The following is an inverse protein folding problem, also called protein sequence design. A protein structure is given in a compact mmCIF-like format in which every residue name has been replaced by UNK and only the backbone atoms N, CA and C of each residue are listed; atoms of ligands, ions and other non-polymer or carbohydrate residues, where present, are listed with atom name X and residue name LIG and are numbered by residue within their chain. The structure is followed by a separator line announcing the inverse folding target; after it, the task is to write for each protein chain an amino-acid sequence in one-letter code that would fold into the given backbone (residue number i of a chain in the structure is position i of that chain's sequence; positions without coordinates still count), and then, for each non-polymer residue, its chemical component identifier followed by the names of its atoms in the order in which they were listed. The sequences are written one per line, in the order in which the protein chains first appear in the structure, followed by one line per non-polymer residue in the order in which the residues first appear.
data_IF_428844454976
#
_entry.id   IF_428844454976
#
_cell.length_a   1.000
_cell.length_b   1.000
_cell.length_c   1.000
_cell.angle_alpha   90.00
_cell.angle_beta   90.00
_cell.angle_gamma   90.00
#
_symmetry.space_group_name_H-M   'P 1'
#
loop_
_entity.id
_entity.type
_entity.pdbx_description
1 polymer ?
#
# COMPACT_ATOMS: atom_id res chain seq x y z
N UNK A 1 6.32 -13.20 15.46
CA UNK A 1 5.84 -14.35 14.34
C UNK A 1 4.24 -14.47 14.30
N UNK A 2 3.17 -14.28 15.69
CA UNK A 2 2.09 -14.08 15.55
C UNK A 2 1.49 -12.78 14.60
N UNK A 3 2.05 -11.59 14.33
CA UNK A 3 1.04 -10.70 13.61
C UNK A 3 1.41 -11.30 12.18
N UNK A 4 2.15 -11.58 11.70
CA UNK A 4 2.36 -11.90 10.48
C UNK A 4 1.00 -12.77 10.21
N UNK A 5 1.17 -14.00 10.66
CA UNK A 5 -0.11 -14.72 9.90
C UNK A 5 -1.44 -14.31 10.53
N UNK A 6 -1.64 -13.56 11.33
CA UNK A 6 -2.96 -12.41 11.57
C UNK A 6 -3.67 -11.67 10.37
N UNK A 7 -2.53 -10.55 9.43
CA UNK A 7 -2.53 -9.96 8.71
C UNK A 7 -2.80 -10.90 7.96
N UNK A 8 -2.37 -11.44 7.09
CA UNK A 8 -1.87 -12.56 5.61
C UNK A 8 -3.46 -13.42 5.62
N UNK A 9 -3.98 -13.83 6.83
CA UNK A 9 -5.19 -14.94 7.14
C UNK A 9 -6.57 -13.83 7.01
N UNK A 10 -6.34 -12.94 7.70
CA UNK A 10 -7.52 -12.70 7.58
C UNK A 10 -7.68 -11.35 6.49
N UNK A 11 -6.89 -11.40 5.37
CA UNK A 11 -7.19 -10.41 4.70
C UNK A 11 -8.10 -11.86 3.42
N UNK A 12 -7.39 -12.90 2.95
CA UNK A 12 -7.48 -13.83 2.11
C UNK A 12 -9.23 -13.61 2.38
N UNK A 13 -9.94 -13.62 3.46
CA UNK A 13 -11.27 -13.57 3.28
C UNK A 13 -11.76 -12.36 3.20
N UNK A 14 -11.22 -11.17 3.58
CA UNK A 14 -12.13 -10.34 3.02
C UNK A 14 -12.17 -9.61 1.50
N UNK A 15 -10.72 -10.43 0.90
CA UNK A 15 -10.87 -10.09 -0.27
C UNK A 15 -11.72 -10.85 -1.27
N UNK A 16 -11.81 -11.97 -0.75
CA UNK A 16 -13.07 -13.36 -1.57
C UNK A 16 -14.64 -12.05 -0.76
N UNK A 17 -14.73 -11.58 0.26
CA UNK A 17 -15.96 -11.13 0.45
C UNK A 17 -16.44 -9.64 -0.22
N UNK A 18 -15.78 -8.87 -0.42
CA UNK A 18 -15.61 -7.68 -1.26
C UNK A 18 -15.22 -7.18 -2.61
N UNK A 19 -14.41 -8.30 -2.87
CA UNK A 19 -13.78 -8.17 -3.77
C UNK A 19 -13.76 -9.45 -5.22
N UNK A 20 -15.02 -10.00 -4.96
CA UNK A 20 -15.05 -11.01 -6.07
C UNK A 20 -14.87 -10.84 -7.14
N UNK A 21 -14.95 -9.48 -8.14
CA UNK A 21 -14.90 -9.17 -9.27
C UNK A 21 -13.75 -8.71 -9.38
N UNK A 22 -12.58 -8.61 -8.66
CA UNK A 22 -11.21 -8.63 -8.41
C UNK A 22 -10.75 -9.59 -8.60
N UNK A 23 -10.89 -10.51 -7.60
CA UNK A 23 -10.65 -11.90 -7.74
C UNK A 23 -10.08 -12.30 -9.51
N UNK A 24 -11.62 -12.05 -10.05
CA UNK A 24 -11.47 -12.50 -11.45
C UNK A 24 -10.42 -11.76 -12.62
N UNK A 25 -9.80 -10.96 -12.11
CA UNK A 25 -8.61 -10.28 -12.84
C UNK A 25 -7.35 -11.09 -13.10
N UNK A 26 -6.79 -10.91 -14.50
CA UNK A 26 -5.69 -11.05 -14.24
C UNK A 26 -4.37 -9.89 -13.75
N UNK A 27 -3.24 -10.69 -12.74
CA UNK A 27 -2.56 -9.80 -12.08
C UNK A 27 -2.19 -8.07 -12.96
N UNK A 28 -2.20 -7.81 -13.77
CA UNK A 28 -1.62 -7.01 -14.25
C UNK A 28 -2.96 -5.75 -13.75
N UNK A 29 -3.99 -6.27 -14.42
CA UNK A 29 -5.22 -5.82 -13.88
C UNK A 29 -5.39 -5.07 -12.53
N UNK A 30 -4.91 -6.18 -12.21
CA UNK A 30 -5.46 -5.57 -10.25
C UNK A 30 -3.88 -5.05 -9.64
N UNK A 31 -2.83 -4.77 -10.81
CA UNK A 31 -1.85 -4.20 -10.31
C UNK A 31 -1.97 -2.25 -10.50
N UNK A 32 -2.88 -2.32 -11.80
CA UNK A 32 -3.21 -0.84 -12.51
C UNK A 32 -4.73 -0.64 -11.67
N UNK A 33 -5.34 -1.65 -10.82
CA UNK A 33 -6.13 -1.03 -9.87
C UNK A 33 -5.98 -0.03 -8.34
N UNK A 34 -4.79 -1.31 -7.90
CA UNK A 34 -4.05 -0.62 -6.54
C UNK A 34 -3.77 0.44 -7.34
N UNK A 35 -3.01 0.56 -8.19
CA UNK A 35 -2.03 1.99 -8.53
C UNK A 35 -3.26 3.26 -8.05
N UNK A 36 -4.44 2.82 -9.33
CA UNK A 36 -5.59 4.26 -8.96
C UNK A 36 -6.43 4.28 -7.64
N UNK A 37 -6.41 3.21 -7.13
CA UNK A 37 -6.25 3.41 -5.62
C UNK A 37 -5.84 4.36 -4.80
N UNK A 38 -4.16 4.00 -5.18
CA UNK A 38 -3.10 5.02 -4.55
C UNK A 38 -3.41 6.47 -4.71
N UNK A 39 -3.89 6.65 -6.00
CA UNK A 39 -3.68 7.88 -6.56
C UNK A 39 -4.91 8.28 -6.18
N UNK A 40 -6.33 7.66 -6.25
CA UNK A 40 -7.53 8.61 -5.08
C UNK A 40 -6.96 9.01 -3.97
N UNK A 41 -6.63 8.20 -3.10
CA UNK A 41 -5.92 8.29 -2.21
C UNK A 41 -5.59 9.78 -1.65
N UNK A 42 -4.09 9.74 -2.58
CA UNK A 42 -3.11 10.83 -2.58
C UNK A 42 -4.04 12.14 -2.47
N UNK A 43 -4.95 12.33 -3.95
CA UNK A 43 -6.03 13.55 -3.79
C UNK A 43 -6.36 14.16 -2.62
N UNK A 44 -6.83 12.80 -1.53
CA UNK A 44 -7.33 13.39 -0.81
C UNK A 44 -6.39 13.76 0.68
N UNK A 45 -5.34 12.94 0.38
CA UNK A 45 -4.17 12.95 1.68
C UNK A 45 -3.34 14.40 0.91
N UNK A 46 -2.98 14.57 -0.32
CA UNK A 46 -2.60 16.38 -0.22
C UNK A 46 -3.47 17.19 -0.22
N UNK A 47 -4.91 17.25 -0.26
CA UNK A 47 -6.02 18.26 0.08
C UNK A 47 -6.43 18.78 1.13
N UNK A 48 -6.34 17.79 2.22
CA UNK A 48 -6.97 17.94 3.76
C UNK A 48 -6.25 17.89 4.79
N UNK A 49 -5.92 18.82 5.27
CA UNK A 49 -5.07 18.35 6.84
C UNK A 49 -5.09 17.00 7.32
N UNK A 50 -4.03 16.79 8.39
CA UNK A 50 -3.97 15.44 9.04
C UNK A 50 -5.03 15.23 10.08
N UNK A 51 -5.57 16.17 10.76
CA UNK A 51 -6.80 16.17 11.55
C UNK A 51 -8.14 15.67 10.90
N UNK A 52 -7.78 15.84 9.26
CA UNK A 52 -9.45 15.64 9.45
C UNK A 52 -9.69 14.14 8.99
N UNK A 53 -11.30 13.62 9.06
CA UNK A 53 -11.25 12.44 9.12
C UNK A 53 -11.43 11.70 8.04
N UNK A 54 -11.52 12.15 6.70
CA UNK A 54 -11.05 12.29 5.11
C UNK A 54 -9.74 11.27 4.75
N UNK A 55 -9.01 12.44 5.52
CA UNK A 55 -7.70 12.19 5.43
C UNK A 55 -6.93 10.78 6.24
N UNK A 56 -7.81 10.98 7.49
CA UNK A 56 -7.19 9.65 8.33
C UNK A 56 -7.46 8.24 7.61
N UNK A 57 -8.74 8.18 6.70
CA UNK A 57 -9.30 7.28 6.67
C UNK A 57 -8.62 6.98 4.89
N UNK A 58 -8.32 8.23 4.07
CA UNK A 58 -7.42 7.76 3.24
C UNK A 58 -6.04 7.09 3.42
N UNK A 59 -5.48 7.70 4.46
CA UNK A 59 -4.24 7.41 4.85
C UNK A 59 -4.43 5.55 5.24
N UNK A 60 -5.22 5.27 6.13
CA UNK A 60 -5.85 3.95 6.36
C UNK A 60 -5.73 3.04 4.94
N UNK A 61 -6.67 3.65 4.09
CA UNK A 61 -6.92 2.59 2.81
C UNK A 61 -5.70 2.50 2.04
N UNK A 62 -4.80 3.72 1.76
CA UNK A 62 -3.64 3.35 1.43
C UNK A 62 -2.65 2.56 1.90
N UNK A 63 -2.48 2.41 3.07
CA UNK A 63 -1.99 1.30 3.96
C UNK A 63 -2.42 0.17 3.46
N UNK A 64 -3.77 -0.33 3.50
CA UNK A 64 -4.50 -1.49 3.24
C UNK A 64 -4.07 -2.15 1.83
N UNK A 65 -4.25 -0.80 0.66
CA UNK A 65 -3.66 -1.57 -0.78
C UNK A 65 -2.08 -2.12 -0.70
N UNK A 66 -1.49 -1.32 -0.24
CA UNK A 66 -0.32 -1.78 -0.37
C UNK A 66 0.06 -3.13 0.74
N UNK A 67 -0.88 -3.54 1.39
CA UNK A 67 -0.48 -4.66 2.19
C UNK A 67 -1.06 -5.44 1.41
N UNK A 68 -2.19 -5.42 0.74
CA UNK A 68 -2.87 -6.12 -0.53
C UNK A 68 -1.90 -6.25 -1.78
N UNK A 69 -1.31 -5.34 -2.15
CA UNK A 69 -0.43 -5.16 -3.29
C UNK A 69 0.60 -6.50 -2.94
N UNK A 70 1.00 -6.47 -1.66
CA UNK A 70 1.82 -7.27 -1.10
C UNK A 70 1.59 -8.83 -1.30
N UNK A 71 0.37 -9.29 -0.89
CA UNK A 71 -0.28 -10.46 -0.87
C UNK A 71 -0.40 -11.13 -2.16
N UNK A 72 -1.10 -10.09 -2.91
CA UNK A 72 -1.20 -10.55 -4.39
C UNK A 72 0.05 -10.75 -5.45
N UNK A 73 1.81 -9.93 -4.83
CA UNK A 73 2.69 -10.42 -5.44
C UNK A 73 3.56 -11.38 -5.12
N UNK A 74 3.07 -11.76 -3.46
CA UNK A 74 3.40 -12.69 -2.67
C UNK A 74 5.38 -11.99 -1.83
N UNK A 75 4.83 -10.90 -1.76
CA UNK A 75 6.11 -9.93 -1.01
C UNK A 75 6.18 -10.33 0.25
N UNK A 76 6.99 -10.37 1.20
CA UNK A 76 7.22 -10.55 2.23
C UNK A 76 7.56 -9.07 3.05
N UNK A 77 6.76 -8.49 3.81
CA UNK A 77 6.85 -7.41 4.74
C UNK A 77 7.47 -7.36 6.11
N UNK A 78 7.91 -8.85 6.54
CA UNK A 78 8.13 -8.59 7.84
C UNK A 78 9.62 -7.98 8.22
N UNK A 79 10.32 -8.09 7.25
CA UNK A 79 11.62 -7.64 7.06
C UNK A 79 11.58 -6.47 7.29
N UNK A 80 10.50 -5.41 6.58
CA UNK A 80 10.47 -3.90 6.54
C UNK A 80 10.03 -3.68 8.39
N UNK A 81 9.26 -4.05 8.74
CA UNK A 81 8.83 -4.18 10.26
C UNK A 81 9.93 -4.68 11.40
N UNK A 82 10.98 -5.32 11.25
CA UNK A 82 11.76 -5.53 12.21
C UNK A 82 13.25 -4.73 11.73
N UNK A 83 13.48 -3.81 10.74
CA UNK A 83 14.28 -2.88 10.13
C UNK A 83 13.77 -1.46 10.79
N UNK A 84 14.03 -1.75 12.22
CA UNK A 84 13.77 -0.47 12.97
C UNK A 84 14.38 1.01 12.59
N UNK A 85 14.78 1.35 11.59
CA UNK A 85 15.56 2.32 11.04
C UNK A 85 14.24 3.27 10.44
N UNK A 86 13.36 3.68 11.47
CA UNK A 86 12.95 4.95 11.16
C UNK A 86 14.28 5.64 10.83
N UNK A 87 14.60 5.18 9.64
CA UNK A 87 15.70 6.33 9.09
C UNK A 87 14.39 7.50 8.69
N UNK A 88 14.84 8.93 9.52
CA UNK A 88 14.43 9.89 9.21
C UNK A 88 14.76 10.36 7.98
N UNK A 89 14.34 10.15 6.89
CA UNK A 89 14.13 10.74 5.63
C UNK A 89 13.70 12.17 5.76
N UNK A 90 13.92 13.58 6.22
CA UNK A 90 13.87 14.53 6.00
C UNK A 90 12.78 14.97 5.37
N UNK A 91 12.36 14.17 4.43
CA UNK A 91 10.97 14.03 3.24
C UNK A 91 9.93 14.66 3.59
N UNK A 92 9.36 14.78 3.00
CA UNK A 92 7.65 15.32 2.93
C UNK A 92 7.02 14.06 2.62
N UNK A 93 6.11 13.70 3.22
CA UNK A 93 5.55 12.28 3.08
C UNK A 93 5.17 11.92 1.77
N UNK A 94 3.98 13.34 1.51
CA UNK A 94 3.48 13.00 0.17
C UNK A 94 4.23 13.53 -1.17
N UNK A 95 5.02 13.78 -0.96
CA UNK A 95 6.24 13.72 -2.41
C UNK A 95 6.91 12.61 -2.65
N UNK A 96 7.42 11.80 -1.07
CA UNK A 96 7.94 10.39 -1.56
C UNK A 96 6.81 9.72 -1.88
N UNK A 97 5.78 9.81 -1.19
CA UNK A 97 4.57 9.09 -1.94
C UNK A 97 4.25 9.40 -3.61
N UNK A 98 4.47 10.41 -3.74
CA UNK A 98 4.11 10.99 -5.08
C UNK A 98 5.61 10.18 -6.46
N UNK A 99 6.16 10.19 -5.74
CA UNK A 99 7.68 9.55 -6.12
C UNK A 99 7.71 7.55 -6.42
N UNK A 100 6.90 7.39 -5.08
CA UNK A 100 6.90 5.94 -5.06
C UNK A 100 5.50 5.27 -5.99
N UNK A 101 4.55 6.55 -6.10
CA UNK A 101 3.34 6.12 -6.94
C UNK A 101 3.80 5.89 -8.56
N UNK A 102 4.65 7.00 -8.84
CA UNK A 102 5.39 7.17 -10.10
C UNK A 102 5.44 6.51 -10.83
N UNK A 103 6.26 5.52 -10.06
CA UNK A 103 6.91 4.05 -10.16
C UNK A 103 6.32 3.25 -10.69
N UNK A 104 5.28 2.65 -9.51
CA UNK A 104 4.08 2.09 -10.07
C UNK A 104 3.20 1.60 -10.79
N UNK A 105 3.01 3.35 -11.58
CA UNK A 105 2.51 4.22 -12.78
C UNK A 105 3.32 3.42 -13.99
N UNK A 106 4.67 3.68 -13.91
CA UNK A 106 5.27 3.93 -14.94
C UNK A 106 5.56 1.90 -14.96
N UNK A 107 5.34 0.81 -14.40
CA UNK A 107 5.15 0.03 -14.11
C UNK A 107 4.18 -0.73 -14.94
N UNK A 108 2.92 -0.13 -14.24
CA UNK A 108 1.41 -0.40 -14.99
C UNK A 108 2.14 -0.35 -16.44
N UNK A 109 2.08 1.09 -17.17
CA UNK A 109 2.40 1.67 -18.19
C UNK A 109 3.11 0.52 -19.50
N UNK A 110 4.20 0.53 -19.00
CA UNK A 110 4.84 -0.91 -19.27
C UNK A 110 4.67 -2.01 -19.32
N UNK A 111 3.50 -2.75 -18.87
CA UNK A 111 2.75 -4.05 -18.89
C UNK A 111 1.85 -3.79 -19.66
N UNK A 112 1.13 -2.62 -19.78
CA UNK A 112 0.75 -2.40 -21.25
C UNK A 112 1.07 -2.47 -22.41
N UNK A 113 2.09 -1.32 -22.16
CA UNK A 113 3.07 -1.79 -23.89
C UNK A 113 4.09 -2.74 -24.13
N UNK A 114 4.03 -3.44 -22.82
CA UNK A 114 5.10 -5.04 -23.11
C UNK A 114 6.62 -4.74 -23.26
N UNK A 115 6.72 -3.36 -22.82
CA UNK A 115 7.99 -2.68 -22.79
C UNK A 115 8.95 -3.91 -21.80
N UNK A 116 10.25 -3.60 -22.39
CA UNK A 116 11.44 -4.60 -21.56
C UNK A 116 11.90 -3.48 -19.82
N UNK A 117 10.78 -3.99 -19.19
CA UNK A 117 10.83 -2.59 -18.63
C UNK A 117 10.79 -3.92 -17.02
N UNK A 118 11.54 -3.64 -15.57
CA UNK A 118 11.71 -4.54 -14.93
C UNK A 118 10.37 -4.66 -14.11
N UNK A 119 9.55 -5.06 -14.42
CA UNK A 119 7.86 -4.60 -13.78
C UNK A 119 8.23 -5.38 -12.51
N UNK A 120 7.99 -6.97 -12.13
CA UNK A 120 8.16 -7.42 -10.88
C UNK A 120 9.27 -6.62 -9.74
N UNK A 121 10.45 -6.20 -10.41
CA UNK A 121 11.28 -5.79 -9.47
C UNK A 121 11.04 -4.52 -8.80
N UNK A 122 10.82 -3.67 -9.72
CA UNK A 122 10.60 -2.15 -9.34
C UNK A 122 9.06 -2.21 -8.53
N UNK A 123 8.00 -3.36 -8.73
CA UNK A 123 6.96 -3.74 -7.74
C UNK A 123 7.36 -3.84 -6.20
N UNK A 124 8.32 -4.94 -6.20
CA UNK A 124 8.93 -5.32 -5.61
C UNK A 124 9.38 -4.18 -4.34
N UNK A 125 10.75 -3.41 -4.91
CA UNK A 125 10.90 -2.70 -4.22
C UNK A 125 10.23 -1.51 -4.08
N UNK A 126 9.05 -1.04 -4.76
CA UNK A 126 8.23 -0.02 -4.39
C UNK A 126 7.17 -0.34 -3.19
N UNK A 127 6.50 -1.62 -3.56
CA UNK A 127 5.79 -1.96 -2.27
C UNK A 127 6.18 -1.57 -0.84
N UNK A 128 7.50 -2.19 -0.73
CA UNK A 128 8.41 -2.22 0.48
C UNK A 128 8.61 -0.73 1.08
N UNK A 129 9.07 0.00 0.25
CA UNK A 129 9.35 0.96 0.39
C UNK A 129 7.88 2.54 0.66
N UNK A 130 6.90 1.86 0.26
CA UNK A 130 5.48 2.34 0.48
C UNK A 130 5.05 2.23 1.91
N UNK A 131 5.55 0.61 1.90
CA UNK A 131 5.23 -0.03 3.66
C UNK A 131 6.06 1.47 4.41
N UNK A 132 7.27 0.85 4.31
CA UNK A 132 8.05 1.85 5.35
C UNK A 132 7.25 3.01 5.61
N UNK A 133 6.98 3.90 4.50
CA UNK A 133 6.54 4.98 4.45
C UNK A 133 5.62 5.25 5.36
N UNK A 134 4.70 4.80 4.95
CA UNK A 134 3.11 4.46 5.77
C UNK A 134 3.59 4.39 7.10
N UNK A 135 4.06 3.04 7.93
CA UNK A 135 4.53 2.56 8.86
C UNK A 135 5.12 4.13 10.05
N UNK A 136 6.54 5.02 9.27
CA UNK A 136 6.63 6.14 9.72
C UNK A 136 5.51 7.16 9.63
N UNK A 137 4.64 7.36 8.70
CA UNK A 137 3.98 8.19 8.63
C UNK A 137 2.45 8.31 9.62
N UNK A 138 2.49 6.47 10.35
CA UNK A 138 1.46 6.79 11.68
C UNK A 138 2.24 6.90 12.37
N UNK A 139 3.42 6.40 12.53
CA UNK A 139 4.08 6.94 14.04
C UNK A 139 4.36 8.50 13.96
N UNK A 140 4.14 9.03 13.48
CA UNK A 140 4.33 10.66 12.99
C UNK A 140 2.93 11.34 13.50
N UNK A 141 1.85 10.70 12.92
CA UNK A 141 0.59 10.88 13.39
C UNK A 141 -0.47 10.04 14.44
N UNK A 142 0.70 9.07 15.47
CA UNK A 142 0.03 8.50 16.33
C UNK A 142 -1.15 8.24 16.05
N UNK A 143 -1.30 6.93 15.00
CA UNK A 143 -2.34 6.15 14.62
C UNK A 143 -1.85 4.66 15.05
N UNK A 144 -2.21 4.10 15.25
CA UNK A 144 -2.32 2.59 15.69
C UNK A 144 -2.57 1.35 14.39
N UNK A 145 -2.04 1.15 13.41
CA UNK A 145 -2.32 0.49 12.42
C UNK A 145 -2.92 -0.77 12.88
N UNK A 146 -2.44 -1.56 14.02
CA UNK A 146 -2.80 -2.71 14.17
C UNK A 146 -4.06 -2.76 14.36
N UNK A 147 -4.65 -1.80 15.13
CA UNK A 147 -6.37 -1.52 15.88
C UNK A 147 -6.72 -1.56 14.63
N UNK A 148 -6.58 -1.40 13.38
CA UNK A 148 -7.27 -0.49 12.25
C UNK A 148 -7.83 -1.37 11.24
N UNK A 149 -6.95 -2.09 11.45
CA UNK A 149 -6.67 -3.43 9.79
C UNK A 149 -7.80 -4.36 10.97
N UNK A 150 -8.22 -5.16 12.25
CA UNK A 150 -9.67 -5.44 12.77
C UNK A 150 -10.32 -4.67 12.71
N UNK A 151 -10.36 -3.66 12.68
CA UNK A 151 -11.94 -3.06 13.00
C UNK A 151 -12.90 -2.57 11.48
N UNK A 152 -11.60 -2.89 10.20
CA UNK A 152 -12.63 -2.82 8.78
C UNK A 152 -12.99 -4.03 8.27
N UNK A 153 -12.84 -5.50 9.51
CA UNK A 153 -13.15 -6.63 8.60
C UNK A 153 -14.45 -6.73 9.29
N UNK A 154 -15.07 -6.17 9.66
CA UNK A 154 -16.76 -6.38 10.15
C UNK A 154 -17.87 -5.92 9.24
#
# INVERSE_FOLDING_TARGET
MAYQLAIDINYSENDEIYHHEIIALGISRRMNHIALHLVKYLGILSSLPVSASENRRAFIDSFIMIVSASNLLGISLAKELLSDGINSSDGNFIDEYIQLLAQLAKACEATDHQEDYPIRATWNKNIRKFFSLLVREAHSRNISICLLYTSRCV
#
